data_IF_478327156982
#
_entry.id   IF_478327156982
#
_cell.length_a   1.000
_cell.length_b   1.000
_cell.length_c   1.000
_cell.angle_alpha   90.00
_cell.angle_beta   90.00
_cell.angle_gamma   90.00
#
_symmetry.space_group_name_H-M   'P 1'
#
loop_
_entity.id
_entity.type
_entity.pdbx_description
1 polymer ?
#
# COMPACT_ATOMS: atom_id res chain seq x y z
N UNK A 1 -3.07 28.01 -0.79
CA UNK A 1 -1.80 26.80 -1.06
C UNK A 1 -2.47 25.89 -2.24
N UNK A 2 -2.42 25.63 -3.62
CA UNK A 2 -2.83 24.24 -3.95
C UNK A 2 -1.88 23.16 -4.65
N UNK A 3 -1.32 22.49 -3.55
CA UNK A 3 -0.15 21.59 -3.93
C UNK A 3 -1.03 21.07 -4.63
N UNK A 4 0.38 20.37 -6.07
CA UNK A 4 -0.26 19.43 -7.09
C UNK A 4 0.07 18.18 -6.47
N UNK A 5 1.02 17.76 -5.44
CA UNK A 5 1.45 16.66 -5.10
C UNK A 5 1.68 16.47 -3.98
N UNK A 6 1.28 15.37 -3.04
CA UNK A 6 1.29 15.10 -1.68
C UNK A 6 1.95 14.17 -1.37
N UNK A 7 2.75 14.13 -0.60
CA UNK A 7 4.04 13.00 0.07
C UNK A 7 3.92 12.63 1.29
N UNK A 8 3.74 11.66 1.59
CA UNK A 8 2.84 10.95 3.02
C UNK A 8 4.32 9.81 3.20
N UNK A 9 5.36 10.55 4.25
CA UNK A 9 6.53 9.02 4.45
C UNK A 9 5.86 8.42 5.67
N UNK A 10 5.59 6.99 5.55
CA UNK A 10 4.43 6.30 7.08
C UNK A 10 4.20 7.00 7.66
N UNK A 11 2.97 7.63 7.30
CA UNK A 11 2.01 8.00 8.14
C UNK A 11 1.39 7.63 8.93
N UNK A 12 1.07 6.46 9.15
CA UNK A 12 0.98 5.14 10.11
C UNK A 12 1.74 4.41 10.86
N UNK A 13 3.30 4.66 11.06
CA UNK A 13 3.85 4.38 12.06
C UNK A 13 3.60 4.71 13.15
N UNK A 14 3.25 3.95 14.10
CA UNK A 14 3.41 3.83 15.71
C UNK A 14 1.96 3.96 15.69
N UNK A 15 0.88 3.80 15.10
CA UNK A 15 -0.14 4.14 15.67
C UNK A 15 -1.15 2.79 15.74
N UNK A 16 -1.71 2.71 16.59
CA UNK A 16 -3.20 1.60 16.58
C UNK A 16 -4.04 1.25 14.94
N UNK A 17 -4.59 0.31 15.17
CA UNK A 17 -5.12 -0.27 13.67
C UNK A 17 -6.42 1.40 13.66
N UNK A 18 -7.18 1.24 14.35
CA UNK A 18 -8.23 2.39 14.63
C UNK A 18 -7.78 3.53 14.05
N UNK A 19 -6.99 4.19 14.59
CA UNK A 19 -6.56 5.56 14.33
C UNK A 19 -5.63 5.39 12.77
N UNK A 20 -4.58 4.68 12.55
CA UNK A 20 -3.88 4.33 11.13
C UNK A 20 -5.52 4.44 10.14
N UNK A 21 -6.59 3.77 10.10
CA UNK A 21 -7.65 3.88 9.30
C UNK A 21 -8.57 5.10 8.96
N UNK A 22 -8.30 6.07 10.38
CA UNK A 22 -8.32 7.27 10.01
C UNK A 22 -7.58 8.03 9.10
N UNK A 23 -6.59 7.97 9.42
CA UNK A 23 -5.74 8.64 8.91
C UNK A 23 -5.20 8.24 7.19
N UNK A 24 -5.76 7.34 6.59
CA UNK A 24 -5.95 6.35 5.69
C UNK A 24 -6.88 6.89 4.72
N UNK A 25 -8.10 7.36 5.36
CA UNK A 25 -9.63 7.98 4.99
C UNK A 25 -9.46 9.68 5.06
N UNK A 26 -8.69 9.74 5.56
CA UNK A 26 -8.10 11.42 5.84
C UNK A 26 -6.93 12.19 4.04
N UNK A 27 -5.98 11.05 4.30
CA UNK A 27 -5.26 11.14 3.34
C UNK A 27 -6.29 10.83 1.75
N UNK A 28 -7.20 10.65 1.89
CA UNK A 28 -7.95 9.96 0.41
C UNK A 28 -8.86 10.76 0.56
N UNK A 29 -9.95 11.52 1.44
CA UNK A 29 -10.35 12.60 1.50
C UNK A 29 -9.63 13.91 0.88
N UNK A 30 -8.77 14.15 1.48
CA UNK A 30 -8.01 15.18 0.69
C UNK A 30 -7.63 15.33 -0.22
N UNK A 31 -7.26 14.03 -1.02
CA UNK A 31 -6.80 14.09 -2.34
C UNK A 31 -7.75 13.76 -2.83
N UNK A 32 -9.24 13.64 -3.31
CA UNK A 32 -10.14 13.31 -3.97
C UNK A 32 -10.59 15.23 -3.57
N UNK A 33 -10.79 16.09 -2.65
CA UNK A 33 -11.17 16.99 -2.82
C UNK A 33 -10.22 17.85 -3.19
N UNK A 34 -9.19 18.15 -3.10
CA UNK A 34 -8.31 19.13 -3.74
C UNK A 34 -8.07 18.42 -5.36
N UNK A 35 -8.41 17.35 -5.40
CA UNK A 35 -7.82 16.57 -6.64
C UNK A 35 -6.25 17.25 -7.00
N UNK A 36 -5.45 16.29 -6.10
CA UNK A 36 -4.22 16.20 -6.16
C UNK A 36 -3.28 14.75 -6.25
N UNK A 37 -2.65 14.51 -6.65
CA UNK A 37 -1.28 13.26 -6.67
C UNK A 37 -1.11 12.90 -5.33
N UNK A 38 -1.26 11.86 -4.70
CA UNK A 38 -0.44 11.54 -3.50
C UNK A 38 -0.04 10.35 -3.27
N UNK A 39 1.37 10.26 -2.90
CA UNK A 39 2.31 9.51 -3.14
C UNK A 39 2.69 9.20 -1.67
N UNK A 40 2.27 7.71 -1.45
CA UNK A 40 2.40 7.17 0.39
C UNK A 40 3.37 6.16 -0.01
N UNK A 41 4.57 6.56 1.28
CA UNK A 41 5.41 5.61 1.55
C UNK A 41 5.23 5.06 2.75
N UNK A 42 5.08 3.69 2.22
CA UNK A 42 4.67 2.74 3.54
C UNK A 42 5.26 1.18 3.41
N UNK A 43 5.40 0.59 4.26
CA UNK A 43 5.40 -0.84 4.35
C UNK A 43 3.99 -1.90 4.81
N UNK A 44 2.96 -1.08 5.17
CA UNK A 44 2.20 -1.47 6.09
C UNK A 44 1.27 -1.82 5.04
N UNK A 45 0.63 -3.53 5.09
CA UNK A 45 0.11 -3.67 3.86
C UNK A 45 -1.48 -3.53 4.66
N UNK A 46 -1.68 -3.24 5.68
CA UNK A 46 -2.88 -2.60 5.49
C UNK A 46 -3.47 -1.25 5.30
N UNK A 47 -2.44 -0.29 4.70
CA UNK A 47 -2.04 0.74 4.50
C UNK A 47 -2.60 0.83 2.72
N UNK A 48 -1.77 -0.44 1.92
CA UNK A 48 -1.37 -0.61 1.05
C UNK A 48 -3.05 -1.27 0.44
N UNK A 49 -3.44 -1.97 1.27
CA UNK A 49 -5.13 -2.55 0.80
C UNK A 49 -6.21 -1.99 0.76
N UNK A 50 -5.99 -0.93 1.78
CA UNK A 50 -7.12 0.17 2.16
C UNK A 50 -6.62 1.36 1.08
N UNK A 51 -5.77 2.29 0.79
CA UNK A 51 -5.82 3.12 0.17
C UNK A 51 -5.37 3.10 -1.54
N UNK A 52 -4.40 1.89 -1.72
CA UNK A 52 -3.32 2.20 -2.83
C UNK A 52 -4.49 1.56 -4.32
N UNK A 53 -4.22 2.65 -5.32
CA UNK A 53 -4.56 2.73 -6.36
C UNK A 53 -4.09 2.01 -7.22
N UNK A 54 -2.31 2.06 -7.26
CA UNK A 54 -1.80 2.02 -7.67
C UNK A 54 0.08 2.01 -7.03
N UNK A 55 0.09 0.69 -6.89
CA UNK A 55 1.43 0.08 -6.13
C UNK A 55 2.58 -0.09 -7.36
N UNK A 56 3.72 0.39 -6.10
CA UNK A 56 5.05 0.20 -7.00
C UNK A 56 6.04 -0.47 -5.51
N UNK A 57 6.75 -1.62 -6.32
CA UNK A 57 7.48 -2.12 -5.05
C UNK A 57 8.44 -1.78 -5.04
N UNK A 58 9.56 -1.22 -4.03
CA UNK A 58 10.83 -0.50 -4.49
C UNK A 58 11.51 -1.43 -3.62
N UNK A 59 12.83 -2.07 -3.86
CA UNK A 59 13.60 -2.99 -3.35
C UNK A 59 15.28 -2.19 -3.68
N UNK A 60 16.16 -2.22 -2.63
CA UNK A 60 17.54 -2.16 -3.08
C UNK A 60 17.19 -0.83 -3.62
N UNK A 61 17.08 0.07 -3.66
CA UNK A 61 16.74 1.11 -4.77
C UNK A 61 16.00 1.30 -6.29
N UNK A 62 15.66 0.01 -6.51
CA UNK A 62 14.99 -0.62 -7.72
C UNK A 62 13.80 -1.01 -7.22
N UNK A 63 13.27 -0.65 -8.90
CA UNK A 63 11.74 -0.94 -9.23
C UNK A 63 11.21 -2.14 -9.71
N UNK A 64 11.21 -2.87 -8.33
CA UNK A 64 11.07 -4.65 -8.34
C UNK A 64 9.46 -5.47 -8.85
N UNK A 65 8.33 -4.16 -8.80
CA UNK A 65 6.70 -4.49 -9.29
C UNK A 65 6.22 -3.15 -9.41
N UNK A 66 5.16 -3.08 -9.60
CA UNK A 66 3.86 -2.46 -10.52
C UNK A 66 2.69 -2.70 -10.47
N UNK A 67 1.64 -2.43 -9.93
CA UNK A 67 0.45 -3.16 -10.78
C UNK A 67 -0.95 -2.66 -9.61
N UNK A 68 -1.38 -3.43 -9.89
CA UNK A 68 -2.75 -2.26 -8.72
C UNK A 68 -2.80 -3.65 -7.85
N UNK A 69 -3.80 -3.09 -6.53
CA UNK A 69 -3.92 -4.28 -5.56
C UNK A 69 -4.30 -5.42 -5.45
N UNK A 70 -5.42 -5.47 -6.81
CA UNK A 70 -6.04 -6.53 -6.82
C UNK A 70 -4.58 -8.05 -7.87
N UNK A 71 -3.49 -7.31 -8.46
CA UNK A 71 -2.85 -7.87 -9.07
C UNK A 71 -1.42 -8.86 -7.94
N UNK A 72 -1.86 -8.00 -6.67
CA UNK A 72 -0.50 -8.45 -5.18
C UNK A 72 -0.93 -10.31 -5.48
N UNK A 73 -2.53 -10.59 -5.09
CA UNK A 73 -2.79 -11.83 -5.05
C UNK A 73 -2.55 -12.86 -6.19
N UNK A 74 -2.29 -12.44 -7.90
CA UNK A 74 -1.99 -12.79 -8.60
C UNK A 74 -0.87 -13.23 -9.16
N UNK A 75 0.34 -12.34 -8.71
CA UNK A 75 1.35 -12.25 -9.39
C UNK A 75 2.12 -13.27 -9.33
N UNK A 76 3.17 -13.54 -9.97
CA UNK A 76 3.89 -14.33 -10.01
C UNK A 76 5.82 -13.88 -9.45
N UNK A 77 5.73 -12.70 -9.43
CA UNK A 77 6.92 -12.04 -9.20
C UNK A 77 7.57 -12.41 -7.57
N UNK A 78 8.67 -13.11 -7.78
CA UNK A 78 9.46 -13.14 -6.23
C UNK A 78 9.44 -12.05 -5.32
N UNK A 79 10.08 -10.87 -5.76
CA UNK A 79 10.45 -10.11 -4.52
C UNK A 79 8.71 -9.51 -4.13
N UNK A 80 7.67 -9.40 -4.63
CA UNK A 80 6.47 -9.08 -4.59
C UNK A 80 6.12 -10.18 -3.48
N UNK A 81 6.17 -11.32 -3.70
CA UNK A 81 5.77 -13.15 -3.10
C UNK A 81 6.40 -12.29 -1.52
N UNK A 82 7.64 -12.59 -1.47
CA UNK A 82 8.82 -12.53 -0.67
C UNK A 82 8.34 -11.31 0.46
N UNK A 83 7.83 -10.41 0.14
CA UNK A 83 6.82 -9.07 0.65
C UNK A 83 6.53 -8.97 1.39
N UNK A 84 4.96 -9.64 0.69
CA UNK A 84 3.71 -9.91 1.07
C UNK A 84 3.60 -10.96 1.94
N UNK A 85 4.65 -12.38 2.22
CA UNK A 85 4.42 -13.15 2.94
C UNK A 85 5.46 -12.78 4.09
N UNK A 86 6.16 -11.83 4.22
CA UNK A 86 6.82 -11.27 5.36
C UNK A 86 5.83 -10.43 6.79
N UNK A 87 4.69 -9.97 5.43
CA UNK A 87 3.43 -9.33 6.37
C UNK A 87 2.64 -10.85 6.93
N UNK A 88 2.52 -10.80 8.18
CA UNK A 88 1.86 -11.61 9.22
C UNK A 88 0.25 -12.01 8.91
N UNK A 89 -0.19 -10.45 8.25
CA UNK A 89 -1.81 -10.32 8.21
C UNK A 89 -2.03 -10.90 6.88
N UNK A 90 -1.10 -10.91 6.17
CA UNK A 90 -1.42 -11.54 4.19
C UNK A 90 -0.83 -12.27 4.08
N UNK A 91 -0.09 -13.28 4.86
CA UNK A 91 0.22 -14.96 4.24
C UNK A 91 -0.96 -15.21 4.25
N UNK A 92 -1.79 -15.40 5.10
CA UNK A 92 -2.67 -17.08 5.38
C UNK A 92 -3.71 -16.31 3.94
N UNK A 93 -3.67 -14.99 3.49
CA UNK A 93 -4.57 -14.77 2.63
C UNK A 93 -4.09 -15.10 0.78
N UNK A 94 -2.24 -15.19 0.81
CA UNK A 94 -2.30 -15.63 -0.05
C UNK A 94 -2.01 -16.88 -0.37
N UNK A 95 -2.07 -17.69 0.61
CA UNK A 95 -2.27 -19.08 0.75
C UNK A 95 -3.15 -19.45 0.22
N UNK A 96 -4.50 -18.98 0.30
CA UNK A 96 -5.51 -19.46 0.50
C UNK A 96 -5.93 -19.08 -1.17
N UNK A 97 -5.54 -17.92 -1.61
CA UNK A 97 -5.68 -17.50 -2.83
C UNK A 97 -5.12 -18.47 -4.35
N UNK A 98 -3.98 -19.04 -3.93
CA UNK A 98 -3.23 -19.86 -4.82
C UNK A 98 -3.71 -21.64 -4.33
N UNK A 99 -4.46 -21.92 -3.49
CA UNK A 99 -4.91 -23.51 -3.63
C UNK A 99 -6.26 -23.03 -4.07
N UNK A 100 -6.58 -21.99 -4.77
CA UNK A 100 -8.12 -21.46 -6.09
C UNK A 100 -7.18 -22.24 -7.35
#
# INVERSE_FOLDING_TARGET
LNPKYLFCDEPNSGLDPVTSLVIDKLIEEITEEYNITTIVNTHDMNSIMETGAHIILIEKGHKAWEGSKDDIFTSDNKSLNDFVFASDLFKNVKLVVNRQ
#
